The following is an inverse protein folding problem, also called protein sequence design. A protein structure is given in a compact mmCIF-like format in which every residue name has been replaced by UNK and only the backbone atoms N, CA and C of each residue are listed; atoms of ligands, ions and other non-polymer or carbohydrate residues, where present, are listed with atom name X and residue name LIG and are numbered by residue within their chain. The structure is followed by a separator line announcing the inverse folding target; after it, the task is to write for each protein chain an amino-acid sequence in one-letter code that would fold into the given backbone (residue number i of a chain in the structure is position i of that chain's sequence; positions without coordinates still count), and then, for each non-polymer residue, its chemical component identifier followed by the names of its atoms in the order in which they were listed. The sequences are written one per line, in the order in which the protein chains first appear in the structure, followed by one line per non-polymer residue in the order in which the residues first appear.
data_IF_680835393714
#
_entry.id   IF_680835393714
#
_cell.length_a   1.000
_cell.length_b   1.000
_cell.length_c   1.000
_cell.angle_alpha   90.00
_cell.angle_beta   90.00
_cell.angle_gamma   90.00
#
_symmetry.space_group_name_H-M   'P 1'
#
loop_
_entity.id
_entity.type
_entity.pdbx_description
1 polymer ?
#
# COMPACT_ATOMS: atom_id res chain seq x y z
N UNK A 1 -0.58 -1.09 16.04
CA UNK A 1 -0.74 -0.26 14.84
C UNK A 1 0.75 0.05 14.55
N UNK A 2 1.40 -0.31 13.57
CA UNK A 2 2.85 0.47 13.23
C UNK A 2 2.00 1.66 13.27
N UNK A 3 3.39 2.53 14.04
CA UNK A 3 2.86 4.29 13.02
C UNK A 3 3.30 4.82 11.52
N UNK A 4 2.81 5.02 10.96
CA UNK A 4 3.65 5.93 9.62
C UNK A 4 3.63 7.20 10.12
N UNK A 5 5.17 7.48 9.58
CA UNK A 5 5.44 8.52 9.10
C UNK A 5 5.90 8.86 7.61
N UNK A 6 5.45 10.10 7.35
CA UNK A 6 5.86 10.24 5.80
C UNK A 6 6.93 11.29 5.83
N UNK A 7 8.20 10.93 5.14
CA UNK A 7 9.39 12.09 5.38
C UNK A 7 9.71 12.65 3.76
N UNK A 8 9.05 12.12 3.17
CA UNK A 8 9.10 12.82 1.57
C UNK A 8 9.53 14.27 1.72
N UNK A 9 10.50 14.80 1.13
CA UNK A 9 10.84 16.27 0.77
C UNK A 9 10.81 16.80 -0.27
N UNK A 10 9.82 17.35 -1.44
CA UNK A 10 10.04 17.75 -2.51
C UNK A 10 9.89 16.43 -3.86
N UNK A 11 9.05 15.33 -3.09
CA UNK A 11 8.52 14.42 -3.99
C UNK A 11 7.53 14.64 -4.31
N UNK A 12 7.12 14.57 -5.59
CA UNK A 12 5.89 14.69 -6.47
C UNK A 12 5.23 13.14 -6.50
N UNK A 13 4.17 12.55 -6.68
CA UNK A 13 3.60 11.71 -7.04
C UNK A 13 3.96 10.99 -8.66
N UNK A 14 4.18 9.77 -8.42
CA UNK A 14 4.45 9.32 -10.10
C UNK A 14 5.90 9.71 -10.40
N UNK A 15 6.60 10.10 -9.44
CA UNK A 15 8.32 9.93 -9.67
C UNK A 15 9.29 8.93 -9.88
N UNK A 16 8.38 8.24 -8.89
CA UNK A 16 9.01 7.34 -8.24
C UNK A 16 10.46 7.21 -7.20
N UNK A 17 10.65 8.36 -6.64
CA UNK A 17 11.79 8.49 -5.81
C UNK A 17 11.23 8.35 -4.74
N UNK A 18 12.11 8.19 -4.07
CA UNK A 18 12.15 7.72 -2.63
C UNK A 18 11.17 6.25 -2.43
N UNK A 19 11.72 5.63 -3.29
CA UNK A 19 11.03 4.10 -3.24
C UNK A 19 12.03 2.76 -3.15
N UNK A 20 11.61 1.65 -2.76
CA UNK A 20 12.57 0.52 -2.03
C UNK A 20 11.72 -0.72 -3.12
N UNK A 21 12.57 -1.34 -3.07
CA UNK A 21 12.20 -2.90 -3.67
C UNK A 21 12.29 -4.04 -2.66
N UNK A 22 10.68 -4.38 -2.77
CA UNK A 22 10.39 -5.58 -2.24
C UNK A 22 9.67 -6.60 -2.58
N UNK A 23 10.51 -7.88 -2.11
CA UNK A 23 9.85 -9.21 -3.02
C UNK A 23 8.46 -9.57 -1.78
N UNK A 24 7.25 -9.12 -2.58
CA UNK A 24 5.93 -9.51 -2.18
C UNK A 24 5.98 -11.23 -2.47
N UNK A 25 5.08 -12.09 -0.79
CA UNK A 25 5.14 -13.18 -0.82
C UNK A 25 3.80 -13.48 -1.06
N UNK A 26 3.16 -13.23 -2.44
CA UNK A 26 2.07 -13.36 -3.41
C UNK A 26 2.30 -13.35 -4.49
N UNK A 27 1.30 -14.37 -5.43
CA UNK A 27 1.36 -13.63 -7.07
C UNK A 27 1.06 -12.15 -7.03
N UNK A 28 1.70 -11.45 -7.96
CA UNK A 28 1.23 -10.61 -8.83
C UNK A 28 0.68 -10.33 -10.06
N UNK A 29 -0.25 -9.64 -9.71
CA UNK A 29 -1.23 -9.34 -11.16
C UNK A 29 -1.20 -7.58 -11.97
N UNK A 30 -1.00 -7.41 -13.02
CA UNK A 30 -1.47 -6.32 -13.72
C UNK A 30 -2.54 -5.23 -13.65
N UNK A 31 -2.91 -4.60 -14.00
CA UNK A 31 -4.11 -3.70 -13.98
C UNK A 31 -5.05 -4.34 -15.09
N UNK A 32 -5.12 -5.51 -15.61
CA UNK A 32 -5.64 -6.08 -16.50
C UNK A 32 -5.88 -7.87 -15.78
N UNK A 33 -5.30 -7.98 -14.54
CA UNK A 33 -5.78 -9.28 -13.89
C UNK A 33 -5.01 -10.65 -14.67
N UNK A 34 -3.74 -10.10 -15.12
CA UNK A 34 -2.65 -11.06 -16.13
C UNK A 34 -1.67 -11.09 -14.63
N UNK A 35 -1.16 -12.31 -14.29
CA UNK A 35 0.23 -12.69 -13.90
C UNK A 35 1.41 -12.08 -14.45
N UNK A 36 1.94 -11.59 -12.91
CA UNK A 36 3.43 -10.87 -13.38
C UNK A 36 4.58 -12.01 -13.56
N UNK A 37 5.86 -12.16 -14.69
CA UNK A 37 6.95 -12.96 -13.84
C UNK A 37 7.78 -12.31 -13.05
N UNK A 38 7.37 -11.48 -12.41
CA UNK A 38 7.95 -11.19 -11.75
C UNK A 38 7.24 -10.91 -9.78
N UNK A 39 8.00 -11.03 -8.62
CA UNK A 39 7.24 -10.74 -7.48
C UNK A 39 7.85 -9.65 -6.69
N UNK A 40 9.02 -8.74 -7.39
CA UNK A 40 9.04 -7.39 -6.87
C UNK A 40 8.24 -6.31 -6.84
N UNK A 41 7.97 -5.55 -6.10
CA UNK A 41 7.27 -4.09 -6.38
C UNK A 41 8.06 -3.39 -5.10
N UNK A 42 7.90 -2.20 -6.15
CA UNK A 42 8.35 -0.57 -5.79
C UNK A 42 7.19 -0.29 -4.43
N UNK A 43 8.17 0.35 -3.37
CA UNK A 43 6.75 0.72 -2.27
C UNK A 43 7.72 1.99 -1.85
N UNK A 44 6.71 2.88 -1.58
CA UNK A 44 7.35 4.31 -0.55
C UNK A 44 8.09 3.73 0.23
N UNK A 45 9.24 4.38 0.47
CA UNK A 45 10.40 3.90 1.63
C UNK A 45 9.46 4.22 3.03
N UNK A 46 8.97 5.21 2.95
CA UNK A 46 8.06 6.03 4.37
C UNK A 46 7.52 4.60 4.90
N UNK A 47 6.79 3.99 3.70
CA UNK A 47 5.42 3.00 4.56
C UNK A 47 5.81 1.15 4.29
N UNK A 48 7.35 1.11 3.77
CA UNK A 48 7.75 -0.39 3.65
C UNK A 48 7.64 -0.94 4.27
N UNK A 49 7.66 -0.22 5.72
CA UNK A 49 7.44 -1.55 6.82
C UNK A 49 6.62 -1.67 7.20
N UNK A 50 5.00 -0.75 7.09
CA UNK A 50 4.05 -1.43 7.38
C UNK A 50 3.51 -2.64 6.46
N UNK A 51 3.67 -1.96 5.39
CA UNK A 51 3.95 -3.30 3.89
C UNK A 51 4.20 -4.64 4.38
N UNK A 52 5.26 -4.52 5.17
CA UNK A 52 6.13 -5.75 5.39
C UNK A 52 5.46 -6.60 5.98
N UNK A 53 4.87 -5.90 7.20
CA UNK A 53 4.01 -6.37 8.41
C UNK A 53 2.41 -6.60 8.22
N UNK A 54 1.92 -5.51 6.95
CA UNK A 54 0.72 -6.51 6.50
C UNK A 54 0.85 -7.82 5.91
N UNK A 55 1.84 -7.93 5.18
CA UNK A 55 1.63 -8.89 4.25
C UNK A 55 2.47 -10.28 5.37
N UNK A 56 3.56 -10.15 6.23
CA UNK A 56 3.87 -10.88 7.29
C UNK A 56 2.38 -11.15 7.63
N UNK A 57 1.21 -10.41 8.43
CA UNK A 57 -0.09 -10.59 8.62
C UNK A 57 -0.93 -11.55 7.46
N UNK A 58 -0.32 -11.87 6.57
CA UNK A 58 -1.17 -12.82 4.96
C UNK A 58 -2.08 -11.71 4.39
N UNK A 59 -1.95 -10.36 4.63
CA UNK A 59 -2.60 -9.43 3.75
C UNK A 59 -1.70 -9.09 2.61
N UNK A 60 -2.58 -9.12 1.47
CA UNK A 60 -2.23 -8.98 -0.20
C UNK A 60 -2.41 -7.95 -0.52
N UNK A 61 -1.96 -6.91 -1.01
CA UNK A 61 -1.81 -5.37 -1.05
C UNK A 61 -1.70 -5.67 -2.72
N UNK A 62 -2.63 -4.27 -3.06
CA UNK A 62 -2.66 -4.20 -4.89
C UNK A 62 -1.63 -3.35 -5.07
N UNK A 63 -1.95 -2.06 -4.21
CA UNK A 63 -1.29 -0.58 -4.61
C UNK A 63 -0.69 0.28 -2.90
N UNK A 64 0.17 0.95 -2.81
CA UNK A 64 0.13 1.68 -1.10
C UNK A 64 0.87 2.77 -1.96
N UNK A 65 0.40 4.11 -1.18
CA UNK A 65 1.29 4.97 -0.83
C UNK A 65 1.63 6.23 0.48
N UNK A 66 2.32 6.62 0.61
CA UNK A 66 2.37 7.38 1.54
C UNK A 66 2.03 8.45 1.74
N UNK A 67 1.41 9.44 0.63
CA UNK A 67 0.41 10.39 0.77
C UNK A 67 1.93 11.66 0.22
N UNK A 68 2.86 11.30 0.37
CA UNK A 68 4.08 12.51 -0.21
C UNK A 68 3.85 13.40 0.61
N UNK A 69 3.19 13.63 1.65
CA UNK A 69 3.28 14.55 2.62
C UNK A 69 2.43 15.93 2.22
N UNK A 70 1.78 15.22 1.19
CA UNK A 70 0.72 16.40 0.62
C UNK A 70 -0.59 16.57 1.72
N UNK A 71 -1.06 17.83 2.02
CA UNK A 71 -1.83 17.83 2.97
C UNK A 71 -3.13 17.11 2.76
N UNK A 72 -3.83 17.08 1.42
CA UNK A 72 -5.09 16.10 0.88
C UNK A 72 -5.11 14.77 0.97
N UNK A 73 -3.91 14.19 1.36
CA UNK A 73 -3.41 12.79 0.51
C UNK A 73 -2.82 11.97 2.19
N UNK A 74 -3.70 11.46 2.41
CA UNK A 74 -3.02 10.02 3.56
C UNK A 74 -2.01 9.03 3.18
N UNK A 75 -1.93 8.15 3.99
CA UNK A 75 -0.70 7.34 4.17
C UNK A 75 -2.19 5.99 3.55
N UNK A 76 -1.88 5.21 2.30
CA UNK A 76 -3.11 3.87 2.28
C UNK A 76 -2.41 3.02 2.05
N UNK A 77 -3.28 2.13 1.54
CA UNK A 77 -2.92 0.85 1.25
C UNK A 77 -4.41 -0.01 0.30
N UNK A 78 -4.34 -0.46 -0.91
CA UNK A 78 -5.76 -0.93 -1.83
C UNK A 78 -5.42 -2.46 -1.54
N UNK A 79 -6.00 -3.46 -0.99
CA UNK A 79 -5.74 -4.73 -1.24
C UNK A 79 -6.35 -5.58 -1.72
N UNK A 80 -6.39 -6.72 -1.89
CA UNK A 80 -7.60 -7.70 -2.36
C UNK A 80 -8.14 -7.99 -1.91
N UNK A 81 -9.74 -8.61 -2.78
CA UNK A 81 -11.30 -8.56 -1.85
C UNK A 81 -10.93 -9.27 -0.95
N UNK A 82 -10.19 -10.26 -0.64
CA UNK A 82 -10.22 -11.22 0.39
C UNK A 82 -9.29 -11.04 1.71
N UNK A 83 -8.40 -10.39 1.41
CA UNK A 83 -8.02 -9.34 2.60
C UNK A 83 -8.38 -8.35 3.09
N UNK A 84 -10.11 -7.60 2.37
CA UNK A 84 -10.60 -6.93 3.53
C UNK A 84 -10.61 -7.37 4.89
N UNK A 85 -11.49 -8.40 5.42
CA UNK A 85 -11.31 -8.90 6.76
C UNK A 85 -10.16 -8.94 7.71
N UNK A 86 -9.15 -9.20 7.11
CA UNK A 86 -8.22 -9.38 7.66
C UNK A 86 -7.82 -7.93 7.92
N UNK A 87 -7.60 -6.91 7.47
CA UNK A 87 -7.46 -6.07 7.80
C UNK A 87 -8.17 -5.25 8.54
N UNK A 88 -9.45 -5.35 8.56
CA UNK A 88 -10.49 -5.10 9.53
C UNK A 88 -10.48 -5.98 10.94
N UNK A 89 -10.36 -6.89 11.27
CA UNK A 89 -9.52 -7.72 11.99
C UNK A 89 -8.20 -6.91 12.50
N UNK A 90 -7.52 -6.69 12.18
CA UNK A 90 -5.99 -6.11 12.57
C UNK A 90 -6.34 -4.53 13.17
N UNK A 91 -7.81 -3.96 13.07
CA UNK A 91 -8.24 -2.32 13.69
C UNK A 91 -7.61 -1.22 12.26
N UNK A 92 -7.56 -2.16 11.30
CA UNK A 92 -7.33 -0.60 10.26
C UNK A 92 -8.72 -0.37 9.93
N UNK A 93 -9.35 1.15 9.16
CA UNK A 93 -10.48 1.41 8.37
C UNK A 93 -10.32 2.07 7.55
N UNK A 94 -11.52 1.71 6.24
CA UNK A 94 -11.45 2.09 5.38
C UNK A 94 -11.06 3.92 5.37
N UNK A 95 -10.45 3.69 4.15
CA UNK A 95 -10.10 5.35 3.80
C UNK A 95 -10.97 6.11 3.46
N UNK A 96 -11.80 7.16 3.81
CA UNK A 96 -12.54 7.97 3.18
C UNK A 96 -11.85 8.89 1.89
N UNK A 97 -10.71 8.84 1.54
CA UNK A 97 -9.90 9.09 0.84
C UNK A 97 -10.41 8.19 -0.81
N UNK A 98 -11.26 8.53 -1.51
CA UNK A 98 -11.24 8.35 -3.03
C UNK A 98 -10.29 7.74 -3.59
N UNK A 99 -9.36 7.07 -3.62
CA UNK A 99 -8.49 6.74 -4.58
C UNK A 99 -9.12 5.09 -5.57
N UNK A 100 -8.87 4.92 -6.55
CA UNK A 100 -9.68 3.95 -7.65
C UNK A 100 -10.27 2.88 -7.23
N UNK A 101 -10.17 2.26 -5.47
CA UNK A 101 -11.28 1.56 -4.90
C UNK A 101 -11.37 1.56 -3.94
N UNK A 102 -12.52 2.22 -3.58
CA UNK A 102 -12.52 2.81 -2.00
C UNK A 102 -13.12 1.77 -1.08
N UNK A 103 -13.95 0.38 -1.16
CA UNK A 103 -14.28 -0.26 -0.94
C UNK A 103 -12.74 -1.45 -0.73
N UNK A 104 -11.79 -1.16 -1.07
CA UNK A 104 -10.57 -1.91 -0.63
C UNK A 104 -9.35 -0.98 -0.45
N UNK A 105 -9.29 0.05 0.06
CA UNK A 105 -8.43 1.25 0.93
C UNK A 105 -8.47 1.58 1.64
N UNK A 106 -7.78 0.85 2.69
CA UNK A 106 -7.48 1.45 3.93
C UNK A 106 -6.44 2.33 4.37
N UNK A 107 -6.58 3.19 5.31
CA UNK A 107 -5.64 4.12 6.46
C UNK A 107 -4.97 3.25 6.79
N UNK A 108 -3.38 3.85 6.69
CA UNK A 108 -2.83 2.94 7.14
C UNK A 108 -1.40 4.16 7.85
#
# INVERSE_FOLDING_TARGET
MIKVECHCINIDFGTYKNTVGMLAPFDLYNWVDEKKDTHTVTIDTCIATIIGYLWHQGVETTNSCCGHNKPKHKPCVIVTKDSINKMKKLGYKLSKFKCANPERTFDI
#
